data_IF_857430213897
#
_entry.id   IF_857430213897
#
_cell.length_a   1.000
_cell.length_b   1.000
_cell.length_c   1.000
_cell.angle_alpha   90.00
_cell.angle_beta   90.00
_cell.angle_gamma   90.00
#
_symmetry.space_group_name_H-M   'P 1'
#
loop_
_entity.id
_entity.type
_entity.pdbx_description
1 polymer ?
#
# COMPACT_ATOMS: atom_id res chain seq x y z
N UNK A 1 -8.13 -15.45 10.18
CA UNK A 1 -8.11 -16.15 9.53
C UNK A 1 -9.23 -15.74 8.42
N UNK A 2 -10.48 -15.55 8.81
CA UNK A 2 -11.69 -15.67 7.80
C UNK A 2 -11.36 -14.16 6.58
N UNK A 3 -10.78 -13.46 7.69
CA UNK A 3 -10.50 -12.23 6.10
C UNK A 3 -9.60 -12.16 5.33
N UNK A 4 -8.44 -13.15 5.44
CA UNK A 4 -7.39 -13.33 4.47
C UNK A 4 -7.08 -14.56 4.08
N UNK A 5 -6.91 -14.98 2.68
CA UNK A 5 -6.71 -16.38 2.41
C UNK A 5 -5.89 -16.37 1.00
N UNK A 6 -5.46 -17.73 0.87
CA UNK A 6 -4.61 -18.01 -0.53
C UNK A 6 -5.56 -18.83 -1.50
N UNK A 7 -5.93 -18.47 -2.62
CA UNK A 7 -6.79 -19.20 -3.11
C UNK A 7 -6.64 -19.12 -4.87
N UNK A 8 -7.10 -20.26 -5.39
CA UNK A 8 -6.28 -19.98 -6.93
C UNK A 8 -5.83 -18.99 -7.46
N UNK A 9 -4.26 -19.32 -6.59
CA UNK A 9 -2.94 -18.68 -6.89
C UNK A 9 -2.90 -16.85 -6.21
N UNK A 10 -4.58 -16.58 -5.64
CA UNK A 10 -4.80 -15.12 -5.40
C UNK A 10 -4.21 -15.28 -3.75
N UNK A 11 -3.74 -14.09 -3.44
CA UNK A 11 -4.31 -13.67 -1.59
C UNK A 11 -5.01 -13.00 -1.94
N UNK A 12 -6.08 -12.98 -1.00
CA UNK A 12 -7.37 -12.04 -0.96
C UNK A 12 -7.39 -11.91 0.47
N UNK A 13 -7.68 -10.31 0.46
CA UNK A 13 -7.91 -9.65 2.01
C UNK A 13 -8.71 -9.08 1.40
N UNK A 14 -9.76 -9.67 2.38
CA UNK A 14 -11.43 -9.46 2.49
C UNK A 14 -12.38 -8.41 3.79
N UNK A 15 -12.30 -7.33 3.13
CA UNK A 15 -13.58 -6.66 4.35
C UNK A 15 -14.39 -6.76 4.31
N UNK A 16 -15.33 -6.98 5.32
CA UNK A 16 -17.11 -7.42 5.84
C UNK A 16 -17.84 -6.48 6.49
N UNK A 17 -18.65 -5.94 6.10
CA UNK A 17 -19.61 -5.81 7.15
C UNK A 17 -20.40 -6.78 8.25
N UNK A 18 -19.68 -6.75 9.24
CA UNK A 18 -20.23 -7.80 10.41
C UNK A 18 -19.90 -6.81 12.00
N UNK A 19 -20.31 -7.45 13.03
CA UNK A 19 -20.01 -6.78 14.54
C UNK A 19 -19.01 -8.40 14.65
N UNK A 20 -17.70 -7.43 15.24
CA UNK A 20 -16.65 -8.54 15.84
C UNK A 20 -16.41 -7.20 16.89
N UNK A 21 -15.84 -7.95 18.18
CA UNK A 21 -15.40 -6.96 19.47
C UNK A 21 -15.69 -5.08 19.30
N UNK A 22 -17.02 -5.32 18.97
CA UNK A 22 -17.30 -3.91 19.18
C UNK A 22 -17.56 -2.81 17.93
N UNK A 23 -16.47 -3.36 16.44
CA UNK A 23 -16.37 -3.37 15.62
C UNK A 23 -17.13 -3.44 14.69
N UNK A 24 -17.87 -2.71 13.73
CA UNK A 24 -19.04 -2.88 12.55
C UNK A 24 -18.62 -3.17 11.56
N UNK A 25 -17.09 -3.70 11.28
CA UNK A 25 -16.37 -3.77 10.31
C UNK A 25 -15.11 -4.66 10.69
N UNK A 26 -15.04 -6.15 9.80
CA UNK A 26 -13.77 -6.60 9.65
C UNK A 26 -13.07 -6.91 8.51
N UNK A 27 -11.93 -6.70 8.41
CA UNK A 27 -10.34 -6.92 7.61
C UNK A 27 -9.20 -7.49 7.96
N UNK A 28 -8.17 -7.78 6.90
CA UNK A 28 -7.07 -8.42 7.34
C UNK A 28 -5.96 -7.27 6.93
N UNK A 29 -5.15 -7.04 7.91
CA UNK A 29 -3.75 -6.78 8.06
C UNK A 29 -2.54 -7.49 7.76
N UNK A 30 -1.71 -7.87 6.63
CA UNK A 30 -1.07 -9.32 6.92
C UNK A 30 0.47 -8.09 6.71
N UNK A 31 1.70 -8.81 7.32
CA UNK A 31 2.90 -8.59 6.76
C UNK A 31 3.67 -9.74 7.05
N UNK A 32 4.93 -9.31 6.20
CA UNK A 32 5.97 -10.28 6.73
C UNK A 32 7.05 -9.97 7.16
N UNK A 33 6.85 -9.13 8.20
CA UNK A 33 7.65 -8.35 9.30
C UNK A 33 8.26 -9.86 10.17
N UNK A 34 9.60 -9.78 10.28
CA UNK A 34 10.64 -11.05 10.90
C UNK A 34 10.43 -12.39 10.19
N UNK A 35 10.26 -12.14 9.18
CA UNK A 35 9.66 -13.84 8.23
C UNK A 35 10.78 -12.75 7.09
N UNK A 36 10.60 -11.81 6.05
CA UNK A 36 11.09 -11.63 5.02
C UNK A 36 11.06 -10.01 5.11
N UNK A 37 12.28 -9.08 4.34
CA UNK A 37 12.95 -8.42 4.52
C UNK A 37 13.52 -8.09 3.26
N UNK A 38 13.63 -6.50 2.55
CA UNK A 38 14.11 -6.29 1.49
C UNK A 38 15.08 -5.15 1.61
N UNK A 39 15.69 -4.81 0.94
CA UNK A 39 16.50 -3.62 1.15
C UNK A 39 17.10 -3.76 -0.75
N UNK A 40 16.54 -2.45 -1.41
CA UNK A 40 16.46 -2.23 -2.46
C UNK A 40 15.80 -3.12 -3.90
N UNK A 41 15.49 -3.05 -4.75
CA UNK A 41 15.44 -3.69 -6.16
C UNK A 41 14.22 -2.93 -6.98
N UNK A 42 14.32 -3.72 -7.68
CA UNK A 42 12.61 -3.73 -8.19
C UNK A 42 11.50 -4.65 -7.35
N UNK A 43 10.45 -4.05 -7.49
CA UNK A 43 9.03 -4.60 -7.26
C UNK A 43 8.30 -4.38 -7.83
N UNK A 44 7.86 -5.44 -8.30
CA UNK A 44 5.92 -5.94 -8.61
C UNK A 44 5.24 -6.41 -7.78
N UNK A 45 4.33 -5.55 -8.04
CA UNK A 45 3.31 -6.23 -6.95
C UNK A 45 1.75 -6.14 -7.94
N UNK A 46 1.27 -7.56 -8.54
CA UNK A 46 0.02 -7.35 -9.05
C UNK A 46 -1.04 -7.48 -8.82
N UNK A 47 -2.16 -6.67 -8.50
CA UNK A 47 -3.47 -6.59 -7.53
C UNK A 47 -4.15 -5.93 -8.77
N UNK A 48 -5.43 -6.08 -7.93
CA UNK A 48 -6.73 -5.10 -8.11
C UNK A 48 -7.51 -4.96 -6.75
N UNK A 49 -7.96 -3.55 -6.88
CA UNK A 49 -8.46 -3.06 -5.52
C UNK A 49 -9.71 -2.96 -5.32
N UNK A 50 -10.29 -3.42 -4.03
CA UNK A 50 -12.04 -3.19 -3.70
C UNK A 50 -12.31 -2.13 -4.65
N UNK A 51 -13.47 -1.67 -4.66
CA UNK A 51 -14.45 -0.36 -5.05
C UNK A 51 -15.18 -0.44 -3.56
N UNK A 52 -15.86 1.06 -3.17
CA UNK A 52 -16.99 1.51 -2.65
C UNK A 52 -16.00 2.69 -1.26
N UNK A 53 -17.24 3.36 -0.97
CA UNK A 53 -16.59 4.54 -0.04
C UNK A 53 -16.57 4.20 1.25
N UNK A 54 -15.18 4.49 1.46
CA UNK A 54 -14.70 4.21 3.08
C UNK A 54 -14.17 3.30 2.91
N UNK A 55 -13.60 2.66 2.16
CA UNK A 55 -12.31 1.79 1.60
C UNK A 55 -10.79 1.74 1.07
N UNK A 56 -10.24 1.31 1.82
CA UNK A 56 -8.45 2.20 2.21
C UNK A 56 -8.03 0.99 1.96
N UNK A 57 -7.38 0.29 0.55
CA UNK A 57 -6.42 -0.68 0.27
C UNK A 57 -5.07 -0.19 0.36
N UNK A 58 -4.33 -0.71 0.56
CA UNK A 58 -2.51 -0.36 0.63
C UNK A 58 -1.94 -1.67 0.40
N UNK A 59 -0.76 -1.67 -0.43
CA UNK A 59 0.35 -2.58 -0.34
C UNK A 59 1.73 -1.67 -0.38
N UNK A 60 2.03 -1.49 0.96
CA UNK A 60 3.43 -0.81 1.06
C UNK A 60 4.40 -1.39 2.40
N UNK A 61 5.11 -0.86 2.68
CA UNK A 61 6.36 -1.27 3.16
C UNK A 61 6.86 -0.60 4.39
N UNK A 62 7.32 -0.96 5.59
CA UNK A 62 7.36 0.07 6.75
C UNK A 62 8.96 -1.06 7.12
N UNK A 63 9.82 -0.24 7.69
CA UNK A 63 11.36 -0.74 7.95
C UNK A 63 11.15 -1.55 9.18
N UNK A 64 12.32 -2.25 8.67
CA UNK A 64 12.53 -3.32 10.02
C UNK A 64 13.05 -2.87 11.34
N UNK A 65 13.23 -1.49 11.54
CA UNK A 65 13.86 -1.45 12.48
C UNK A 65 12.23 -0.71 13.45
N UNK A 66 11.69 -0.67 12.83
CA UNK A 66 10.13 -0.32 13.21
C UNK A 66 9.68 -0.58 14.82
N UNK A 67 9.79 -1.84 15.19
CA UNK A 67 9.81 -2.72 16.60
C UNK A 67 11.08 -1.46 17.48
N UNK A 68 12.21 -1.01 17.17
CA UNK A 68 13.16 -0.56 18.10
C UNK A 68 13.26 0.81 18.31
N UNK A 69 12.79 1.65 16.96
CA UNK A 69 12.55 3.26 16.56
C UNK A 69 11.66 3.87 16.60
N UNK A 70 10.12 3.07 16.52
CA UNK A 70 9.35 3.54 16.06
C UNK A 70 8.93 3.96 14.96
N UNK A 71 7.44 4.08 14.62
CA UNK A 71 7.08 5.05 13.26
C UNK A 71 7.20 6.81 13.65
N UNK A 72 8.09 7.48 12.80
CA UNK A 72 7.84 7.74 11.69
C UNK A 72 9.43 7.23 11.59
N UNK A 73 9.95 6.94 12.46
CA UNK A 73 11.90 7.13 12.19
C UNK A 73 12.15 5.33 11.75
N UNK A 74 11.33 4.74 11.57
CA UNK A 74 11.64 3.31 10.42
C UNK A 74 11.41 3.82 9.20
N UNK A 75 10.79 4.87 8.83
CA UNK A 75 10.82 4.90 7.29
C UNK A 75 9.27 4.25 6.81
N UNK A 76 8.60 4.58 6.06
CA UNK A 76 7.24 4.07 5.57
C UNK A 76 7.30 4.09 3.60
N UNK A 77 6.99 3.02 3.47
CA UNK A 77 7.05 3.40 1.22
C UNK A 77 5.44 2.62 1.37
N UNK A 78 4.66 3.46 0.57
CA UNK A 78 3.63 3.27 0.48
C UNK A 78 3.88 2.83 -1.43
N UNK A 79 3.28 1.76 -1.61
CA UNK A 79 4.16 1.35 -3.29
C UNK A 79 2.72 1.76 -3.81
N UNK A 80 1.07 1.50 -3.79
CA UNK A 80 0.27 2.10 -3.89
C UNK A 80 -0.99 1.99 -2.59
N UNK A 81 -1.80 3.18 -2.53
CA UNK A 81 -2.52 3.52 -1.75
C UNK A 81 -3.72 3.65 -2.44
N UNK A 82 -5.21 3.38 -2.05
CA UNK A 82 -6.14 3.93 -3.06
C UNK A 82 -7.33 4.41 -1.77
N UNK A 83 -7.96 5.61 -1.95
CA UNK A 83 -9.60 5.56 -1.47
C UNK A 83 -10.96 5.61 -1.88
N UNK A 84 -11.67 4.76 -1.85
CA UNK A 84 -12.80 4.38 -2.14
C UNK A 84 -14.21 5.84 -2.87
N UNK A 85 -14.66 5.26 -3.46
CA UNK A 85 -16.17 6.52 -3.08
C UNK A 85 -15.73 7.02 -4.36
N UNK A 86 -17.40 8.08 -4.84
CA UNK A 86 -16.81 8.50 -5.99
C UNK A 86 -15.93 8.77 -6.83
N UNK A 87 -15.68 8.76 -7.65
CA UNK A 87 -14.69 9.56 -8.68
C UNK A 87 -13.33 9.27 -8.17
N UNK A 88 -12.91 8.12 -6.96
CA UNK A 88 -11.62 7.93 -6.53
C UNK A 88 -11.27 7.21 -6.71
N UNK A 89 -11.51 6.19 -7.19
CA UNK A 89 -11.20 4.66 -7.41
C UNK A 89 -10.24 4.34 -8.28
N UNK A 90 -10.34 5.50 -9.77
CA UNK A 90 -9.22 5.59 -10.98
C UNK A 90 -7.68 6.26 -10.42
N UNK A 91 -7.57 7.03 -8.92
CA UNK A 91 -6.41 7.77 -8.69
C UNK A 91 -5.76 6.40 -7.74
N UNK A 92 -4.47 6.35 -7.94
CA UNK A 92 -3.43 5.92 -6.94
C UNK A 92 -2.45 6.79 -6.52
N UNK A 93 -1.89 6.49 -4.94
CA UNK A 93 -1.16 7.51 -4.50
C UNK A 93 0.07 6.86 -4.05
N UNK A 94 1.48 7.18 -4.62
CA UNK A 94 2.74 6.57 -4.16
C UNK A 94 2.82 7.57 -2.77
N UNK A 95 3.92 7.41 -1.64
CA UNK A 95 4.16 7.69 -0.69
C UNK A 95 5.08 7.25 0.19
N UNK A 96 6.58 8.45 0.39
CA UNK A 96 7.16 8.10 2.18
C UNK A 96 6.82 8.94 3.26
N UNK A 97 6.50 7.80 4.66
CA UNK A 97 6.93 8.95 5.70
C UNK A 97 8.13 8.80 6.39
N UNK A 98 9.21 9.63 7.15
CA UNK A 98 10.04 9.89 7.39
C UNK A 98 10.18 10.27 8.94
N UNK A 99 11.01 10.15 9.57
CA UNK A 99 11.16 11.42 10.35
C UNK A 99 11.97 12.46 10.31
N UNK A 100 12.18 13.76 9.84
CA UNK A 100 13.05 14.87 9.71
C UNK A 100 13.29 15.70 10.46
N UNK A 101 14.77 15.47 11.64
CA UNK A 101 14.79 16.23 12.53
C UNK A 101 13.82 15.99 13.63
N UNK A 102 13.31 14.77 14.13
CA UNK A 102 12.23 14.44 15.08
C UNK A 102 10.43 14.51 14.68
N UNK A 103 10.79 15.64 13.82
CA UNK A 103 9.29 15.68 12.98
C UNK A 103 8.56 15.07 12.23
N UNK A 104 7.71 14.02 11.97
CA UNK A 104 7.47 13.44 10.89
C UNK A 104 7.23 14.39 9.45
N UNK A 105 7.93 13.72 8.70
CA UNK A 105 7.87 14.65 6.83
C UNK A 105 7.38 13.35 6.11
N UNK A 106 6.60 13.94 5.02
CA UNK A 106 6.01 12.73 3.87
C UNK A 106 6.16 13.40 2.18
N UNK A 107 6.12 12.79 1.59
CA UNK A 107 6.04 13.48 0.41
C UNK A 107 5.23 12.21 -0.46
N UNK A 108 4.45 12.66 -1.53
CA UNK A 108 4.63 11.57 -2.13
C UNK A 108 3.32 12.23 -3.68
N UNK A 109 3.25 11.37 -4.83
CA UNK A 109 2.15 12.05 -6.06
C UNK A 109 1.13 11.14 -6.31
N UNK A 110 0.71 11.43 -7.24
CA UNK A 110 -0.37 10.36 -7.27
C UNK A 110 -0.59 10.35 -9.11
N UNK A 111 -1.18 9.29 -9.53
CA UNK A 111 -1.36 9.12 -11.06
C UNK A 111 -2.66 8.97 -10.65
N UNK A 112 -3.99 9.50 -11.98
CA UNK A 112 -5.15 9.51 -11.57
C UNK A 112 -5.24 8.61 -13.64
N UNK A 113 -6.00 7.58 -13.54
CA UNK A 113 -5.94 6.64 -15.24
C UNK A 113 -6.95 7.18 -15.61
N UNK A 114 -6.90 6.94 -17.03
CA UNK A 114 -7.89 7.32 -17.94
C UNK A 114 -9.41 7.22 -17.40
N UNK A 115 -10.37 8.03 -18.22
CA UNK A 115 -11.63 8.12 -17.73
C UNK A 115 -12.24 7.07 -18.31
N UNK A 116 -13.25 6.52 -17.26
CA UNK A 116 -13.52 5.12 -17.31
C UNK A 116 -12.93 3.65 -16.85
N UNK A 117 -11.81 4.34 -16.29
CA UNK A 117 -11.08 2.63 -16.27
C UNK A 117 -11.01 3.14 -14.71
N UNK A 118 -10.78 2.10 -13.31
CA UNK A 118 -10.39 2.21 -12.07
C UNK A 118 -9.75 1.29 -11.87
N UNK A 119 -8.62 0.94 -10.67
CA UNK A 119 -8.29 0.37 -9.66
C UNK A 119 -8.65 -0.98 -9.96
N UNK A 120 -10.22 -1.10 -9.60
CA UNK A 120 -11.50 -2.50 -9.13
C UNK A 120 -11.56 -2.99 -10.44
N UNK A 121 -11.34 -2.03 -11.60
CA UNK A 121 -12.18 -3.18 -12.83
C UNK A 121 -11.11 -3.86 -13.49
N UNK A 122 -9.37 -3.94 -12.93
CA UNK A 122 -8.41 -5.21 -13.75
C UNK A 122 -7.81 -4.91 -12.91
N UNK A 123 -6.32 -6.02 -13.02
CA UNK A 123 -5.12 -5.60 -12.19
C UNK A 123 -4.37 -5.13 -12.83
N UNK A 124 -3.64 -4.46 -11.91
CA UNK A 124 -2.93 -3.53 -12.19
C UNK A 124 -1.47 -4.08 -11.81
N UNK A 125 -0.25 -3.37 -12.10
CA UNK A 125 1.26 -3.70 -11.83
C UNK A 125 1.77 -2.07 -11.31
N UNK A 126 1.72 -2.59 -9.63
CA UNK A 126 2.05 -1.29 -9.02
C UNK A 126 3.89 -1.86 -8.56
N UNK A 127 4.61 -0.82 -9.06
CA UNK A 127 6.07 -0.95 -9.06
C UNK A 127 6.65 0.15 -8.50
N UNK A 128 7.50 -0.26 -7.64
CA UNK A 128 8.66 0.46 -7.22
C UNK A 128 10.43 0.26 -8.11
N UNK A 129 10.82 1.02 -8.36
CA UNK A 129 12.51 0.48 -8.79
C UNK A 129 13.12 1.56 -7.41
N UNK A 130 14.11 0.79 -6.76
CA UNK A 130 14.43 1.48 -5.41
C UNK A 130 15.77 0.82 -5.40
N UNK A 131 16.74 2.29 -5.31
CA UNK A 131 18.10 1.74 -4.48
C UNK A 131 18.89 2.67 -3.77
N UNK A 132 20.08 3.19 -3.42
CA UNK A 132 20.84 3.71 -2.32
C UNK A 132 20.27 5.40 -2.43
N UNK A 133 19.61 5.64 -4.24
CA UNK A 133 19.64 6.93 -4.16
C UNK A 133 18.20 7.80 -4.22
N UNK A 134 17.49 6.68 -4.93
CA UNK A 134 16.43 7.08 -5.05
C UNK A 134 15.19 5.84 -5.34
N UNK A 135 14.10 6.11 -5.14
CA UNK A 135 12.93 5.35 -5.09
C UNK A 135 12.09 5.71 -6.22
N UNK A 136 11.31 5.22 -7.09
CA UNK A 136 10.78 5.95 -8.45
C UNK A 136 9.60 5.00 -8.28
N UNK A 137 8.23 5.43 -8.79
CA UNK A 137 6.59 4.88 -8.88
C UNK A 137 6.09 4.40 -10.08
N UNK A 138 5.96 3.33 -10.37
CA UNK A 138 5.07 3.00 -11.24
C UNK A 138 3.66 2.34 -11.71
N UNK A 139 3.07 2.52 -12.12
CA UNK A 139 1.62 1.98 -12.58
C UNK A 139 1.26 1.16 -14.14
N UNK A 140 1.34 -0.02 -14.11
CA UNK A 140 1.54 -0.07 -15.43
C UNK A 140 2.48 -0.03 -16.62
N UNK A 141 3.80 0.52 -16.15
CA UNK A 141 5.17 0.87 -16.83
C UNK A 141 4.86 2.66 -16.66
N UNK A 142 3.63 3.00 -16.29
CA UNK A 142 3.43 4.84 -16.53
C UNK A 142 4.16 5.08 -14.65
N UNK A 143 5.40 6.30 -15.21
CA UNK A 143 5.63 7.01 -14.03
C UNK A 143 4.89 7.78 -13.05
N UNK A 144 4.38 7.33 -12.13
CA UNK A 144 3.93 8.45 -10.74
C UNK A 144 4.68 8.99 -10.87
N UNK A 145 5.93 8.92 -10.03
CA UNK A 145 6.68 10.10 -9.29
C UNK A 145 7.94 9.77 -9.06
N UNK A 146 8.74 10.12 -8.67
CA UNK A 146 10.40 9.58 -8.41
C UNK A 146 10.94 10.98 -6.69
N UNK A 147 11.59 9.77 -5.90
CA UNK A 147 12.18 10.85 -4.84
C UNK A 147 13.28 10.14 -4.77
N UNK A 148 14.10 11.25 -4.47
CA UNK A 148 15.62 11.56 -3.73
C UNK A 148 15.79 11.30 -3.06
N UNK A 149 16.26 10.09 -2.04
CA UNK A 149 16.54 9.84 -0.91
C UNK A 149 18.48 9.81 -0.19
N UNK A 150 18.83 10.43 -0.94
CA UNK A 150 20.22 10.96 -0.70
C UNK A 150 20.72 12.07 0.71
N UNK A 151 19.51 12.80 0.10
CA UNK A 151 19.74 13.39 1.64
C UNK A 151 20.04 13.04 3.26
N UNK A 152 20.73 13.50 4.33
CA UNK A 152 21.01 12.58 5.76
C UNK A 152 19.75 12.79 5.93
N UNK A 153 18.68 13.40 6.16
CA UNK A 153 16.99 13.27 6.97
C UNK A 153 16.80 11.50 6.37
N UNK A 154 17.09 10.88 5.23
CA UNK A 154 16.29 10.09 4.89
C UNK A 154 16.74 8.77 4.41
N UNK A 155 18.16 8.58 5.89
CA UNK A 155 18.78 7.15 6.03
C UNK A 155 17.99 6.03 5.91
N UNK A 156 16.50 6.38 6.68
CA UNK A 156 15.81 5.43 6.99
C UNK A 156 15.78 4.55 5.77
N UNK A 157 15.25 4.86 4.57
CA UNK A 157 15.56 4.62 3.29
C UNK A 157 16.28 3.64 2.83
N UNK A 158 17.49 3.53 3.43
CA UNK A 158 18.43 2.76 3.24
C UNK A 158 18.96 1.51 3.42
N UNK A 159 17.46 1.00 4.29
CA UNK A 159 17.83 0.04 5.60
C UNK A 159 17.00 -0.72 4.52
N UNK A 160 16.43 -1.94 5.68
CA UNK A 160 15.69 -3.11 5.13
C UNK A 160 14.14 -2.80 5.34
N UNK A 161 12.96 -3.23 4.70
CA UNK A 161 11.91 -3.25 4.42
C UNK A 161 10.95 -4.31 4.45
N UNK A 162 9.65 -4.65 5.66
CA UNK A 162 9.10 -5.46 4.92
C UNK A 162 7.52 -5.23 4.59
N UNK A 163 6.65 -5.96 4.25
CA UNK A 163 5.45 -5.85 3.12
C UNK A 163 4.67 -5.79 4.26
N UNK A 164 4.06 -5.18 3.84
CA UNK A 164 2.34 -4.58 4.86
C UNK A 164 1.10 -4.46 3.84
N UNK A 165 -0.16 -5.38 3.71
CA UNK A 165 -0.98 -5.41 2.90
C UNK A 165 -2.34 -5.20 3.68
N UNK A 166 -2.87 -4.21 3.38
CA UNK A 166 -4.33 -4.23 4.54
C UNK A 166 -5.37 -3.57 3.17
N UNK A 167 -6.92 -3.83 3.62
CA UNK A 167 -8.25 -3.07 3.49
C UNK A 167 -8.64 -2.45 4.49
N UNK A 168 -8.37 -0.97 5.00
CA UNK A 168 -8.68 -0.28 6.12
C UNK A 168 -10.31 -0.39 5.46
N UNK A 169 -11.58 -0.32 6.52
CA UNK A 169 -12.59 0.16 6.40
C UNK A 169 -12.58 1.74 7.36
N UNK A 170 -13.39 2.27 6.56
CA UNK A 170 -13.20 3.72 7.38
C UNK A 170 -12.34 4.62 7.74
N UNK A 171 -12.04 5.67 8.07
CA UNK A 171 -10.47 6.40 8.93
C UNK A 171 -10.60 8.06 8.03
N UNK A 172 -9.76 8.80 8.95
CA UNK A 172 -10.11 10.23 8.24
C UNK A 172 -10.00 10.72 6.47
N UNK A 173 -8.81 9.94 5.85
CA UNK A 173 -8.76 10.30 4.63
C UNK A 173 -9.51 9.34 3.69
N UNK A 174 -10.41 8.00 3.92
CA UNK A 174 -11.68 7.73 2.94
C UNK A 174 -12.78 8.14 3.49
N UNK A 175 -13.12 8.63 4.55
CA UNK A 175 -14.49 8.99 5.28
C UNK A 175 -15.10 7.61 5.66
N UNK A 176 -16.13 7.35 6.55
CA UNK A 176 -16.98 6.35 6.58
C UNK A 176 -17.08 5.39 5.33
N UNK A 177 -17.74 3.96 4.98
CA UNK A 177 -18.44 3.42 4.38
C UNK A 177 -20.04 4.21 4.43
N UNK A 178 -20.83 4.20 3.45
CA UNK A 178 -22.10 4.75 3.46
C UNK A 178 -23.12 3.66 2.68
N UNK A 179 -24.60 3.98 2.86
CA UNK A 179 -25.42 2.60 1.71
C UNK A 179 -24.88 2.48 0.25
N UNK A 180 -24.19 3.34 -0.60
CA UNK A 180 -23.39 2.72 -1.61
C UNK A 180 -22.32 1.81 -1.00
N UNK A 181 -22.07 1.40 -0.43
CA UNK A 181 -20.67 0.71 -0.31
C UNK A 181 -21.26 -0.73 -0.13
N UNK A 182 -21.21 -1.36 -1.12
CA UNK A 182 -21.53 -3.37 -0.95
C UNK A 182 -19.94 -4.21 -0.20
N UNK A 183 -20.77 -4.79 0.34
CA UNK A 183 -19.74 -5.44 1.11
C UNK A 183 -20.13 -7.23 0.94
N UNK A 184 -19.51 -8.32 1.35
CA UNK A 184 -17.85 -8.38 1.04
C UNK A 184 -17.22 -7.62 -0.12
N UNK A 185 -16.04 -6.83 0.30
CA UNK A 185 -14.81 -5.91 -0.61
C UNK A 185 -13.88 -6.58 -0.40
N UNK A 186 -12.85 -7.51 -1.68
CA UNK A 186 -11.87 -8.09 -1.74
C UNK A 186 -10.30 -6.99 -2.29
N UNK A 187 -9.33 -7.18 -2.24
CA UNK A 187 -8.19 -6.69 -2.75
C UNK A 187 -8.01 -8.14 -3.29
N UNK A 188 -7.50 -8.40 -4.46
CA UNK A 188 -6.56 -9.46 -5.07
C UNK A 188 -5.45 -9.10 -5.67
N UNK A 189 -4.49 -9.67 -4.69
CA UNK A 189 -2.77 -9.99 -5.29
C UNK A 189 -2.41 -11.13 -6.12
N UNK A 190 -2.09 -11.05 -7.37
CA UNK A 190 -1.57 -12.44 -7.58
C UNK A 190 -0.34 -12.44 -7.45
N UNK A 191 0.69 -11.46 -7.82
CA UNK A 191 1.90 -12.10 -7.12
C UNK A 191 2.89 -10.78 -6.89
N UNK A 192 3.37 -11.38 -5.46
CA UNK A 192 4.89 -9.67 -5.38
C UNK A 192 6.16 -10.63 -5.91
N UNK A 193 6.50 -10.26 -6.36
CA UNK A 193 8.30 -10.12 -7.03
C UNK A 193 8.69 -9.00 -7.16
N UNK A 194 10.48 -9.23 -6.30
CA UNK A 194 11.69 -8.90 -6.08
C UNK A 194 12.84 -9.43 -6.91
N UNK A 195 13.20 -8.17 -7.37
CA UNK A 195 14.63 -8.02 -8.46
C UNK A 195 15.52 -7.33 -7.78
N UNK A 196 16.53 -7.81 -7.16
CA UNK A 196 17.57 -7.57 -6.70
C UNK A 196 18.84 -7.74 -7.71
N UNK A 197 20.21 -6.93 -7.85
CA UNK A 197 20.97 -6.57 -8.33
C UNK A 197 21.52 -7.83 -7.76
N UNK A 198 22.53 -9.32 -7.58
CA UNK A 198 23.86 -9.86 -7.36
C UNK A 198 24.86 -9.10 -6.85
#
# INVERSE_FOLDING_TARGET
>A
PENSCVREGLLIIEAKEESFGGAAYTSSRIKTQDKQSFRYGRIDIRAVTPAGQGLWPALWMLGQSFSAVGWPNSGEIDIMEMIGGSGRENTTHGTIHWSNNGSHAYYGDELTLAAGETLASAFHVFTIIWDSNSITWYIDDIQVHFMDITPAGMAAFREEFFFIFNVAVGGNWPGPPNASTVFPQRMLVDYVRVFQKD
#
